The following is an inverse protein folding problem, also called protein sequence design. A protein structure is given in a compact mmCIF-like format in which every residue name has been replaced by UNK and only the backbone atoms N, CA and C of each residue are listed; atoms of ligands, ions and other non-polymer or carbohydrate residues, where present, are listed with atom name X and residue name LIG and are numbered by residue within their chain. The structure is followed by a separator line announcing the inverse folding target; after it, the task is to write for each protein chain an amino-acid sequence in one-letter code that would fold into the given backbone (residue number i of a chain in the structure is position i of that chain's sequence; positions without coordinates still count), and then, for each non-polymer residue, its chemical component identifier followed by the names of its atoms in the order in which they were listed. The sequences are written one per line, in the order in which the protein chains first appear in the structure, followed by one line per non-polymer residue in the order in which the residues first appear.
data_IF_877907434635
#
_entry.id   IF_877907434635
#
_cell.length_a   1.000
_cell.length_b   1.000
_cell.length_c   1.000
_cell.angle_alpha   90.00
_cell.angle_beta   90.00
_cell.angle_gamma   90.00
#
_symmetry.space_group_name_H-M   'P 1'
#
loop_
_entity.id
_entity.type
_entity.pdbx_description
1 polymer ?
#
# COMPACT_ATOMS: atom_id res chain seq x y z
N UNK A 1 -3.50 -8.04 -30.21
CA UNK A 1 -3.25 -8.05 -28.64
C UNK A 1 -1.99 -7.62 -28.35
N UNK A 2 -0.27 -8.67 -28.72
CA UNK A 2 0.80 -8.09 -28.50
C UNK A 2 0.78 -6.71 -28.73
N UNK A 3 0.68 -6.04 -29.44
CA UNK A 3 0.89 -4.91 -30.11
C UNK A 3 0.46 -3.68 -28.19
N UNK A 4 -0.81 -3.92 -28.29
CA UNK A 4 -1.76 -3.28 -27.19
C UNK A 4 -1.10 -3.36 -26.11
N UNK A 5 -0.18 -4.09 -26.07
CA UNK A 5 0.76 -4.45 -24.27
C UNK A 5 2.09 -4.06 -24.53
N UNK A 6 3.14 -4.42 -25.76
CA UNK A 6 3.87 -3.73 -26.00
C UNK A 6 3.98 -2.13 -26.04
N UNK A 7 2.91 -1.42 -26.90
CA UNK A 7 2.90 -0.19 -27.12
C UNK A 7 3.02 0.76 -25.71
N UNK A 8 1.66 0.79 -24.94
CA UNK A 8 2.20 1.26 -23.87
C UNK A 8 3.48 1.11 -22.68
N UNK A 9 4.05 -0.23 -23.12
CA UNK A 9 5.59 -0.59 -22.01
C UNK A 9 6.16 0.23 -22.80
N UNK A 10 6.93 0.14 -24.08
CA UNK A 10 7.46 0.97 -24.66
C UNK A 10 7.30 2.24 -24.92
N UNK A 11 6.34 2.71 -24.59
CA UNK A 11 6.16 4.03 -24.27
C UNK A 11 6.32 5.03 -22.73
N UNK A 12 6.41 3.75 -21.87
CA UNK A 12 6.41 4.25 -20.51
C UNK A 12 8.12 4.15 -20.57
N UNK A 13 8.96 3.27 -20.78
CA UNK A 13 10.53 3.00 -21.25
C UNK A 13 10.61 4.50 -21.60
N UNK A 14 10.42 4.67 -22.95
CA UNK A 14 10.85 5.89 -24.11
C UNK A 14 10.46 7.06 -22.67
N UNK A 15 9.31 7.37 -21.82
CA UNK A 15 8.85 8.46 -21.31
C UNK A 15 9.86 8.48 -20.11
N UNK A 16 10.32 7.59 -19.52
CA UNK A 16 11.25 7.32 -18.11
C UNK A 16 12.37 7.68 -18.29
N UNK A 17 12.81 8.04 -19.38
CA UNK A 17 14.36 8.94 -19.51
C UNK A 17 14.59 10.07 -19.94
N UNK A 18 12.87 10.95 -20.06
CA UNK A 18 13.15 12.21 -20.22
C UNK A 18 12.37 12.62 -18.76
N UNK A 19 12.99 13.92 -18.43
CA UNK A 19 12.53 14.78 -17.63
C UNK A 19 11.33 15.68 -18.42
N UNK A 20 10.25 15.82 -17.52
CA UNK A 20 9.19 16.82 -18.08
C UNK A 20 9.91 17.97 -17.74
N UNK A 21 9.24 19.38 -18.31
CA UNK A 21 9.92 20.39 -18.09
C UNK A 21 9.20 20.78 -16.79
N UNK A 22 9.86 21.39 -15.93
CA UNK A 22 9.17 21.88 -14.68
C UNK A 22 8.41 23.89 -15.38
N UNK A 23 7.74 23.85 -14.50
CA UNK A 23 6.63 25.33 -14.40
C UNK A 23 7.96 26.33 -14.65
N UNK A 24 7.64 26.85 -15.80
CA UNK A 24 8.70 28.30 -16.16
C UNK A 24 7.97 29.43 -14.38
N UNK A 25 8.70 29.45 -13.60
CA UNK A 25 8.48 30.79 -12.62
C UNK A 25 8.86 32.17 -12.40
N UNK A 26 7.92 33.19 -13.08
CA UNK A 26 8.03 34.20 -12.78
C UNK A 26 7.89 35.18 -11.27
N UNK A 27 8.52 35.99 -11.10
CA UNK A 27 8.66 36.78 -10.04
C UNK A 27 7.80 37.59 -10.46
N UNK A 28 6.88 37.92 -10.00
CA UNK A 28 5.41 39.27 -10.90
C UNK A 28 5.18 39.89 -8.92
N UNK A 29 5.10 41.71 -9.48
CA UNK A 29 5.03 42.09 -8.29
C UNK A 29 3.59 42.22 -8.03
N UNK A 30 2.83 42.17 -7.19
CA UNK A 30 1.19 42.14 -6.84
C UNK A 30 1.08 43.41 -5.90
N UNK A 31 0.66 44.39 -6.19
CA UNK A 31 0.58 45.58 -5.80
C UNK A 31 -1.03 45.91 -5.31
N UNK A 32 -1.21 45.57 -3.81
CA UNK A 32 -2.34 45.91 -3.48
C UNK A 32 -2.42 47.34 -2.54
N UNK A 33 -3.21 47.64 -2.02
CA UNK A 33 -3.51 49.11 -1.45
C UNK A 33 -2.60 49.13 0.06
N UNK A 34 -1.79 47.92 0.15
CA UNK A 34 -1.18 47.78 1.21
C UNK A 34 0.31 47.74 0.92
N UNK A 35 0.67 47.72 -0.24
CA UNK A 35 2.14 47.86 -0.92
C UNK A 35 2.22 46.74 -2.00
N UNK A 36 3.52 46.77 -2.63
CA UNK A 36 3.91 45.89 -3.65
C UNK A 36 4.78 44.80 -2.75
N UNK A 37 3.88 43.31 -2.78
CA UNK A 37 5.04 42.12 -2.71
C UNK A 37 4.82 41.38 -3.71
N UNK A 38 6.25 40.98 -3.82
CA UNK A 38 7.07 39.70 -4.97
C UNK A 38 6.12 38.55 -4.91
N UNK A 39 5.46 37.76 -6.02
CA UNK A 39 4.94 36.88 -5.96
C UNK A 39 5.62 35.68 -6.41
N UNK A 40 5.78 35.05 -6.28
CA UNK A 40 5.94 33.74 -7.20
C UNK A 40 4.89 32.90 -7.96
N UNK A 41 5.07 32.86 -9.32
CA UNK A 41 3.78 32.56 -10.13
C UNK A 41 4.18 31.84 -11.60
N UNK A 42 3.56 30.90 -11.64
CA UNK A 42 3.85 30.48 -13.40
C UNK A 42 3.15 31.19 -13.91
N UNK A 43 4.42 31.46 -14.87
CA UNK A 43 4.41 31.93 -16.31
C UNK A 43 3.78 30.67 -17.05
N UNK A 44 2.50 30.55 -17.62
CA UNK A 44 1.43 29.57 -18.26
C UNK A 44 2.20 29.79 -19.77
N UNK A 45 2.55 31.02 -20.27
CA UNK A 45 2.84 31.08 -21.80
C UNK A 45 4.33 30.47 -22.01
N UNK A 46 5.10 31.14 -21.23
CA UNK A 46 6.52 30.22 -21.38
C UNK A 46 6.77 28.85 -21.25
N UNK A 47 5.45 28.41 -20.10
CA UNK A 47 5.48 26.80 -19.84
C UNK A 47 5.04 26.52 -21.30
N UNK A 48 3.90 26.61 -21.37
CA UNK A 48 3.04 26.09 -22.62
C UNK A 48 4.40 25.94 -23.78
N UNK A 49 4.93 26.97 -24.33
CA UNK A 49 5.71 27.12 -25.32
C UNK A 49 7.07 26.18 -25.30
N UNK A 50 7.82 26.37 -24.33
CA UNK A 50 8.94 24.85 -23.84
C UNK A 50 7.72 23.51 -24.11
N UNK A 51 7.35 23.09 -23.60
CA UNK A 51 6.26 22.13 -23.83
C UNK A 51 6.06 21.72 -25.04
N UNK A 52 5.43 22.90 -26.06
CA UNK A 52 5.44 22.60 -27.38
C UNK A 52 7.44 22.77 -28.40
N UNK A 53 8.01 22.68 -27.86
CA UNK A 53 9.09 22.69 -28.49
C UNK A 53 9.14 21.48 -28.43
N UNK A 54 8.91 21.04 -27.28
CA UNK A 54 10.38 19.62 -26.43
C UNK A 54 8.90 19.13 -25.72
N UNK A 55 8.14 17.95 -26.41
CA UNK A 55 6.66 17.60 -26.12
C UNK A 55 7.33 16.35 -24.75
N UNK A 56 8.30 16.00 -25.68
CA UNK A 56 8.81 14.85 -24.32
C UNK A 56 9.63 15.00 -23.25
N UNK A 57 9.88 16.49 -23.00
CA UNK A 57 10.98 17.37 -22.34
C UNK A 57 12.31 17.09 -21.99
N UNK A 58 13.05 17.15 -21.31
CA UNK A 58 14.58 16.82 -21.56
C UNK A 58 14.98 15.73 -21.40
N UNK A 59 16.32 15.12 -22.44
CA UNK A 59 16.86 14.17 -22.27
C UNK A 59 17.36 13.96 -21.25
N UNK A 60 17.22 13.13 -20.07
CA UNK A 60 18.32 12.59 -18.77
C UNK A 60 18.93 11.58 -18.95
N UNK A 61 18.19 10.65 -19.64
CA UNK A 61 18.97 9.59 -19.94
C UNK A 61 18.86 8.52 -18.66
N UNK A 62 19.85 7.91 -17.85
CA UNK A 62 19.57 7.00 -16.75
C UNK A 62 20.11 8.06 -15.43
N UNK A 63 20.18 9.31 -15.60
CA UNK A 63 20.52 10.53 -14.29
C UNK A 63 19.40 10.70 -13.92
N UNK A 64 18.25 10.38 -14.30
CA UNK A 64 17.34 10.73 -12.87
C UNK A 64 16.94 9.88 -12.69
N UNK A 65 17.47 8.01 -12.62
CA UNK A 65 17.53 6.90 -11.54
C UNK A 65 18.57 7.24 -10.51
N UNK A 66 19.44 8.22 -10.77
CA UNK A 66 20.80 8.08 -9.91
C UNK A 66 20.74 9.21 -8.98
N UNK A 67 19.15 10.19 -9.24
CA UNK A 67 19.03 11.81 -8.36
C UNK A 67 18.79 11.14 -7.30
N UNK A 68 18.93 12.42 -6.21
CA UNK A 68 18.66 12.53 -5.00
C UNK A 68 17.01 11.65 -4.65
N UNK A 69 15.86 12.27 -5.57
CA UNK A 69 14.50 11.86 -6.06
C UNK A 69 14.21 10.13 -5.89
N UNK A 70 15.49 9.42 -6.17
CA UNK A 70 15.48 8.12 -6.79
C UNK A 70 16.69 7.15 -5.96
N UNK A 71 17.51 6.90 -6.51
CA UNK A 71 18.85 6.04 -6.10
C UNK A 71 19.72 6.57 -5.08
N UNK A 72 19.44 8.23 -5.58
CA UNK A 72 20.28 8.99 -4.83
C UNK A 72 22.02 8.51 -4.80
N UNK A 73 22.44 7.78 -5.81
CA UNK A 73 24.10 6.96 -5.61
C UNK A 73 24.92 7.61 -5.07
N UNK A 74 25.03 9.20 -5.54
CA UNK A 74 26.36 10.08 -4.92
C UNK A 74 25.79 10.12 -3.38
N UNK A 75 24.99 10.05 -2.86
CA UNK A 75 25.02 10.22 -1.33
C UNK A 75 24.37 8.81 -0.49
N UNK A 76 24.37 7.88 -1.42
CA UNK A 76 24.79 6.35 -0.77
C UNK A 76 26.32 6.45 -0.18
N UNK A 77 26.71 6.63 -1.88
CA UNK A 77 28.39 6.67 -1.68
C UNK A 77 29.27 7.47 -0.54
N UNK A 78 28.68 9.23 -0.31
CA UNK A 78 29.16 9.46 0.70
C UNK A 78 28.20 8.90 2.31
N UNK A 79 27.53 8.35 2.21
CA UNK A 79 26.78 8.12 3.16
C UNK A 79 27.73 6.64 3.69
N UNK A 80 27.84 6.41 2.95
CA UNK A 80 29.33 4.85 3.08
C UNK A 80 30.95 5.46 3.89
N UNK A 81 31.23 6.37 2.52
CA UNK A 81 32.64 6.53 3.05
C UNK A 81 32.78 7.36 3.93
N UNK A 82 31.74 7.85 4.70
CA UNK A 82 31.65 8.83 6.06
C UNK A 82 31.06 7.81 6.91
N UNK A 83 31.05 6.74 7.05
CA UNK A 83 30.49 5.49 8.11
C UNK A 83 31.01 4.57 8.72
N UNK A 84 31.93 4.92 10.00
CA UNK A 84 32.69 3.83 10.23
C UNK A 84 32.17 2.39 10.86
N UNK A 85 30.60 2.51 10.60
CA UNK A 85 29.98 1.34 11.46
C UNK A 85 28.80 1.18 10.15
N UNK A 86 28.48 0.17 10.23
CA UNK A 86 27.24 -0.06 9.04
C UNK A 86 25.84 -0.27 9.98
N UNK A 87 25.84 0.15 11.30
CA UNK A 87 24.70 1.12 11.86
C UNK A 87 24.62 2.45 11.50
N UNK A 88 25.36 2.92 11.82
CA UNK A 88 25.47 4.63 10.94
C UNK A 88 25.20 4.42 9.79
N UNK A 89 25.43 3.45 8.77
CA UNK A 89 25.51 3.78 7.55
C UNK A 89 23.78 3.46 6.82
N UNK A 90 23.00 2.16 7.50
CA UNK A 90 21.35 2.18 7.97
C UNK A 90 21.03 3.57 8.29
N UNK A 91 21.61 4.41 9.09
CA UNK A 91 20.64 5.51 9.94
C UNK A 91 20.42 6.17 8.91
N UNK A 92 21.95 6.95 8.22
CA UNK A 92 22.47 7.84 7.24
C UNK A 92 21.07 7.55 5.82
N UNK A 93 21.17 6.25 5.47
CA UNK A 93 20.55 5.61 4.30
C UNK A 93 19.30 6.16 4.46
N UNK A 94 18.50 5.13 5.79
CA UNK A 94 17.12 5.91 5.99
C UNK A 94 16.53 6.91 6.21
N UNK A 95 17.43 8.28 6.37
CA UNK A 95 17.69 9.63 6.55
C UNK A 95 17.18 10.20 4.79
N UNK A 96 17.07 8.98 3.64
CA UNK A 96 16.88 9.32 2.03
C UNK A 96 15.77 9.10 2.20
N UNK A 97 15.02 10.20 1.09
CA UNK A 97 13.65 9.88 0.94
C UNK A 97 12.93 8.91 0.26
N UNK A 98 13.82 8.16 -0.81
CA UNK A 98 13.61 7.27 -1.50
C UNK A 98 13.75 6.05 -0.36
N UNK A 99 14.88 5.78 0.00
CA UNK A 99 14.99 4.49 1.20
C UNK A 99 14.19 4.68 2.28
N UNK A 100 13.85 5.87 2.80
CA UNK A 100 12.87 5.87 3.86
C UNK A 100 11.75 5.65 3.39
N UNK A 101 11.01 5.90 2.24
CA UNK A 101 9.96 5.66 1.72
C UNK A 101 9.27 3.96 1.39
N UNK A 102 11.10 3.25 0.57
CA UNK A 102 11.17 1.89 0.84
C UNK A 102 11.03 1.49 1.78
N UNK A 103 11.87 1.51 2.38
CA UNK A 103 11.50 1.24 4.16
C UNK A 103 9.79 0.69 4.79
N UNK A 104 9.49 2.06 5.10
CA UNK A 104 7.58 2.42 5.32
C UNK A 104 7.21 1.29 4.20
N UNK A 105 7.10 0.84 3.21
CA UNK A 105 6.35 0.24 2.25
C UNK A 105 6.99 -1.19 2.36
N UNK A 106 8.00 -1.51 2.93
CA UNK A 106 8.51 -3.07 2.92
C UNK A 106 8.00 -3.40 4.20
N UNK A 107 7.89 -2.45 5.43
CA UNK A 107 7.52 -2.62 6.59
C UNK A 107 6.12 -2.59 6.85
N UNK A 108 5.27 -2.11 6.24
CA UNK A 108 3.66 -1.81 5.95
C UNK A 108 3.48 -3.44 5.24
N UNK A 109 4.08 -3.77 4.43
CA UNK A 109 3.71 -4.82 2.73
C UNK A 109 4.08 -6.46 4.13
N UNK A 110 5.13 -6.55 4.66
CA UNK A 110 5.77 -7.95 4.98
C UNK A 110 5.00 -7.80 6.54
N UNK A 111 4.30 -6.63 6.89
CA UNK A 111 3.38 -7.29 8.51
C UNK A 111 1.60 -7.47 8.44
N UNK A 112 1.08 -6.07 6.81
CA UNK A 112 -0.25 -6.33 6.73
C UNK A 112 -0.60 -7.98 6.07
N UNK A 113 0.39 -8.27 5.00
CA UNK A 113 0.36 -9.65 3.85
C UNK A 113 0.04 -10.63 4.76
N UNK A 114 0.79 -11.09 5.94
CA UNK A 114 0.58 -12.71 6.74
C UNK A 114 -0.92 -11.99 7.28
N UNK A 115 -1.39 -11.05 8.07
CA UNK A 115 -2.23 -10.74 8.24
C UNK A 115 -3.69 -10.89 7.85
N UNK A 116 -3.36 -10.66 6.57
CA UNK A 116 -4.68 -10.42 5.33
C UNK A 116 -4.74 -11.90 5.14
N UNK A 117 -3.77 -12.66 4.45
CA UNK A 117 -3.78 -14.36 4.62
C UNK A 117 -3.96 -14.79 5.57
N UNK A 118 -4.09 -14.85 7.01
CA UNK A 118 -4.74 -14.98 8.11
C UNK A 118 -6.56 -15.07 8.23
N UNK A 119 -6.10 -13.63 8.38
CA UNK A 119 -7.72 -13.09 8.33
C UNK A 119 -8.95 -13.77 7.32
N UNK A 120 -8.47 -13.24 5.90
CA UNK A 120 -9.13 -13.98 5.43
C UNK A 120 -9.13 -15.66 4.79
N UNK A 121 -8.18 -16.33 5.37
CA UNK A 121 -8.65 -17.96 5.84
C UNK A 121 -9.58 -17.96 6.66
N UNK A 122 -9.35 -17.28 8.04
CA UNK A 122 -10.09 -17.42 9.22
C UNK A 122 -11.78 -17.11 8.30
N UNK A 123 -12.06 -15.84 7.88
CA UNK A 123 -13.26 -15.64 7.47
C UNK A 123 -13.83 -16.87 6.08
N UNK A 124 -12.98 -17.59 5.81
CA UNK A 124 -13.37 -18.31 4.60
C UNK A 124 -14.02 -20.03 5.25
N UNK A 125 -12.94 -20.18 6.59
CA UNK A 125 -13.40 -21.44 6.75
C UNK A 125 -14.50 -20.97 7.84
N UNK A 126 -14.87 -20.00 8.97
CA UNK A 126 -15.77 -19.76 9.29
C UNK A 126 -16.99 -19.59 8.50
N UNK A 127 -16.65 -18.97 7.14
CA UNK A 127 -18.53 -19.13 5.96
C UNK A 127 -18.14 -20.53 5.39
N UNK A 128 -17.59 -21.23 5.71
CA UNK A 128 -17.82 -22.83 5.01
C UNK A 128 -18.39 -23.24 6.03
N UNK A 129 -18.50 -23.28 7.75
CA UNK A 129 -19.04 -24.00 8.15
C UNK A 129 -20.25 -23.57 8.75
N UNK A 130 -20.44 -22.14 7.94
CA UNK A 130 -21.94 -21.41 8.31
C UNK A 130 -23.32 -22.48 7.43
N UNK A 131 -24.26 -21.98 8.07
CA UNK A 131 -25.72 -23.02 7.40
C UNK A 131 -26.00 -21.88 6.22
N UNK A 132 -26.91 -22.76 5.32
CA UNK A 132 -26.59 -22.03 3.75
C UNK A 132 -27.64 -21.19 3.98
N UNK A 133 -28.34 -21.07 4.85
CA UNK A 133 -29.42 -19.50 4.95
C UNK A 133 -28.44 -18.30 5.27
N UNK A 134 -27.83 -18.54 6.59
CA UNK A 134 -26.73 -16.91 6.52
C UNK A 134 -25.87 -17.01 5.51
N UNK A 135 -25.11 -17.89 5.46
CA UNK A 135 -24.29 -17.92 4.84
C UNK A 135 -24.20 -16.96 3.46
N UNK A 136 -24.87 -16.45 2.79
CA UNK A 136 -24.82 -15.34 1.72
C UNK A 136 -24.85 -14.49 2.28
N UNK A 137 -25.13 -13.95 3.50
CA UNK A 137 -25.32 -12.39 4.21
C UNK A 137 -23.69 -11.96 4.56
N UNK A 138 -23.19 -13.22 4.95
CA UNK A 138 -22.47 -13.15 5.55
C UNK A 138 -20.85 -12.81 4.54
N UNK A 139 -20.98 -13.35 3.57
CA UNK A 139 -20.33 -13.17 2.09
C UNK A 139 -20.63 -12.04 2.28
N UNK A 140 -21.10 -11.23 1.62
CA UNK A 140 -21.67 -9.94 1.49
C UNK A 140 -21.36 -8.92 2.59
N UNK A 141 -21.66 -8.95 3.42
CA UNK A 141 -20.67 -8.07 4.85
C UNK A 141 -19.22 -8.41 4.99
N UNK A 142 -18.79 -9.20 4.25
CA UNK A 142 -17.34 -9.73 4.47
C UNK A 142 -17.07 -8.82 3.28
N UNK A 143 -17.49 -8.80 2.15
CA UNK A 143 -16.89 -8.11 1.01
C UNK A 143 -16.96 -6.61 0.74
N UNK A 144 -17.58 -6.05 1.96
CA UNK A 144 -18.44 -4.40 1.69
C UNK A 144 -17.17 -3.63 2.18
N UNK A 145 -15.53 -3.92 2.39
CA UNK A 145 -14.65 -3.37 2.24
C UNK A 145 -13.95 -3.18 1.02
N UNK A 146 -14.05 -3.88 0.49
CA UNK A 146 -13.57 -4.57 -0.82
C UNK A 146 -14.11 -3.61 -1.81
N UNK A 147 -15.44 -3.33 -1.87
CA UNK A 147 -16.28 -2.20 -2.36
C UNK A 147 -15.85 -0.70 -2.19
N UNK A 148 -15.15 -0.38 -1.09
CA UNK A 148 -14.50 0.78 -1.31
C UNK A 148 -13.57 0.78 -1.56
N UNK A 149 -13.73 2.38 -2.52
CA UNK A 149 -12.29 2.81 -3.19
C UNK A 149 -11.11 3.39 -2.70
N UNK A 150 -9.71 3.06 -2.33
CA UNK A 150 -8.59 3.00 -1.74
C UNK A 150 -8.97 4.81 -1.20
N UNK A 151 -9.06 5.58 -2.22
CA UNK A 151 -9.28 7.09 -2.03
C UNK A 151 -10.27 7.88 -0.78
N UNK A 152 -11.78 7.11 -1.30
CA UNK A 152 -12.64 6.75 0.03
C UNK A 152 -12.38 6.71 1.25
N UNK A 153 -11.61 5.50 1.43
CA UNK A 153 -11.35 4.91 2.53
C UNK A 153 -10.05 5.38 3.76
N UNK A 154 -9.33 5.82 2.63
CA UNK A 154 -8.02 6.62 3.34
C UNK A 154 -8.59 8.42 3.37
N UNK A 155 -9.75 8.80 3.06
CA UNK A 155 -10.31 9.83 3.69
C UNK A 155 -11.36 9.91 4.62
N UNK A 156 -12.35 8.75 4.75
CA UNK A 156 -12.79 7.99 5.74
C UNK A 156 -12.39 8.15 7.02
N UNK A 157 -11.07 6.96 6.56
CA UNK A 157 -10.01 6.54 7.58
C UNK A 157 -9.23 8.37 8.45
N UNK A 158 -8.98 9.29 7.37
CA UNK A 158 -8.34 10.85 8.35
C UNK A 158 -8.86 11.47 9.31
N UNK A 159 -10.68 10.83 8.68
CA UNK A 159 -11.25 11.90 9.57
C UNK A 159 -11.86 10.81 10.98
N UNK A 160 -12.08 9.88 10.62
CA UNK A 160 -11.97 8.68 11.61
C UNK A 160 -11.46 8.76 12.88
N UNK A 161 -9.91 9.09 12.39
CA UNK A 161 -8.95 8.88 13.63
C UNK A 161 -8.32 10.50 13.93
N UNK A 162 -8.94 11.43 13.70
CA UNK A 162 -9.28 12.51 14.00
C UNK A 162 -9.70 12.57 15.65
N UNK A 163 -9.30 13.42 16.62
CA UNK A 163 -9.49 13.60 17.84
C UNK A 163 -10.71 13.86 18.40
N UNK A 164 -11.64 14.06 17.21
CA UNK A 164 -13.17 14.24 17.23
C UNK A 164 -13.92 13.04 16.55
N UNK A 165 -12.83 12.36 15.84
CA UNK A 165 -13.32 11.39 14.84
C UNK A 165 -14.24 10.35 16.51
N UNK A 166 -14.90 8.80 15.18
CA UNK A 166 -15.25 8.08 15.99
C UNK A 166 -13.50 7.12 16.62
N UNK A 167 -13.05 6.72 15.85
CA UNK A 167 -12.00 6.20 16.47
C UNK A 167 -11.42 6.86 17.44
N UNK A 168 -11.06 8.45 17.59
CA UNK A 168 -9.87 8.83 18.20
C UNK A 168 -10.81 9.26 19.50
N UNK A 169 -12.24 9.49 19.59
CA UNK A 169 -12.72 9.47 20.67
C UNK A 169 -12.85 7.86 21.56
N UNK A 170 -12.98 6.84 21.02
CA UNK A 170 -13.22 5.43 21.34
C UNK A 170 -11.79 5.41 21.93
N UNK A 171 -10.40 5.70 21.33
CA UNK A 171 -9.56 5.10 21.98
C UNK A 171 -9.04 6.08 23.29
N UNK A 172 -8.98 7.48 23.26
CA UNK A 172 -9.11 8.08 23.97
C UNK A 172 -9.97 8.65 25.11
N UNK A 173 -11.19 7.60 25.16
CA UNK A 173 -12.09 6.85 26.63
C UNK A 173 -11.20 5.77 26.56
N UNK A 174 -10.43 4.72 25.89
CA UNK A 174 -10.02 3.33 26.36
C UNK A 174 -9.11 3.65 27.17
N UNK A 175 -7.76 4.72 26.97
CA UNK A 175 -6.81 5.00 27.35
C UNK A 175 -7.16 6.01 28.79
N UNK A 176 -8.07 6.63 28.79
CA UNK A 176 -8.89 7.64 29.51
C UNK A 176 -7.60 8.82 29.90
N UNK A 177 -7.64 9.35 28.04
CA UNK A 177 -6.29 10.18 27.94
C UNK A 177 -7.17 11.24 26.48
N UNK A 178 -8.11 12.50 27.23
CA UNK A 178 -8.47 13.30 26.56
C UNK A 178 -7.79 13.90 25.21
N UNK A 179 -6.48 14.16 25.80
CA UNK A 179 -5.57 15.24 24.49
C UNK A 179 -4.79 13.88 24.03
N UNK A 180 -5.17 12.76 23.75
CA UNK A 180 -4.37 11.82 23.13
C UNK A 180 -4.79 12.00 21.58
N UNK A 181 -4.10 12.16 20.88
CA UNK A 181 -4.17 12.68 19.52
C UNK A 181 -3.64 11.28 18.49
N UNK A 182 -4.47 10.68 17.87
CA UNK A 182 -3.73 9.30 17.04
C UNK A 182 -2.98 9.65 16.07
N UNK A 183 -3.46 10.89 15.46
CA UNK A 183 -2.46 12.05 14.35
C UNK A 183 -1.02 12.51 14.62
N UNK A 184 -1.01 12.20 16.10
CA UNK A 184 0.51 13.14 16.35
C UNK A 184 1.30 11.79 17.41
N UNK A 185 0.96 10.86 17.35
CA UNK A 185 1.54 9.35 17.71
C UNK A 185 1.98 8.74 16.99
N UNK A 186 3.14 8.28 16.02
CA UNK A 186 3.47 8.17 14.97
C UNK A 186 2.99 6.74 15.29
N UNK A 187 3.58 5.87 16.42
CA UNK A 187 2.98 4.48 16.62
C UNK A 187 1.32 4.37 16.80
N UNK A 188 0.49 5.50 17.00
CA UNK A 188 -0.82 4.90 16.85
C UNK A 188 -1.52 5.06 15.53
N UNK A 189 -1.01 5.86 14.66
CA UNK A 189 -1.28 6.15 13.29
C UNK A 189 -0.69 4.89 12.49
N UNK A 190 0.69 4.36 13.17
CA UNK A 190 1.07 3.10 11.91
C UNK A 190 -0.02 1.72 12.32
N UNK A 191 -0.53 1.57 13.82
CA UNK A 191 -1.86 0.98 14.06
C UNK A 191 -3.05 1.17 13.22
N UNK A 192 -3.15 2.23 13.24
CA UNK A 192 -4.56 2.61 12.34
C UNK A 192 -4.49 2.38 10.68
N UNK A 193 -3.41 2.15 10.34
CA UNK A 193 -2.78 1.90 8.97
C UNK A 193 -2.57 0.79 9.04
N UNK A 194 -2.09 -0.06 9.37
CA UNK A 194 -2.18 -1.45 9.24
C UNK A 194 -3.38 -1.97 9.74
N UNK A 195 -3.90 -1.87 10.49
CA UNK A 195 -5.40 -2.34 10.74
C UNK A 195 -6.67 -1.75 9.68
N UNK A 196 -6.45 -0.25 9.06
CA UNK A 196 -7.56 -0.23 7.83
C UNK A 196 -6.57 -1.03 6.53
N UNK A 197 -5.25 -1.03 6.23
CA UNK A 197 -5.24 -2.10 5.71
C UNK A 197 -4.80 -3.78 5.37
N UNK A 198 -5.06 -4.60 6.65
CA UNK A 198 -5.73 -5.43 6.95
C UNK A 198 -7.90 -5.57 6.53
N UNK A 199 -8.20 -4.64 6.87
CA UNK A 199 -9.74 -4.87 6.79
C UNK A 199 -9.72 -4.59 5.39
N UNK A 200 -8.77 -3.47 4.51
CA UNK A 200 -9.66 -3.55 3.42
C UNK A 200 -9.13 -4.29 2.39
N UNK A 201 -8.38 -5.73 2.81
CA UNK A 201 -7.40 -6.33 1.87
C UNK A 201 -7.90 -7.49 2.14
N UNK A 202 -8.52 -7.71 3.20
CA UNK A 202 -9.02 -9.23 3.59
C UNK A 202 -10.01 -9.99 3.11
N UNK A 203 -10.87 -9.29 2.65
CA UNK A 203 -12.20 -9.79 1.68
C UNK A 203 -11.46 -9.92 0.22
N UNK A 204 -10.48 -9.76 -0.09
CA UNK A 204 -10.05 -10.70 -1.32
C UNK A 204 -9.69 -11.44 -1.20
N UNK A 205 -8.66 -11.64 -0.23
CA UNK A 205 -7.79 -13.06 0.16
C UNK A 205 -8.66 -14.34 0.69
N UNK A 206 -10.08 -13.42 1.68
CA UNK A 206 -11.22 -14.55 1.36
C UNK A 206 -12.12 -15.26 0.82
N UNK A 207 -12.10 -14.55 -0.46
CA UNK A 207 -12.68 -15.31 -1.39
C UNK A 207 -11.86 -16.03 -2.33
N UNK A 208 -10.54 -15.82 -2.34
CA UNK A 208 -9.87 -16.85 -3.07
C UNK A 208 -9.87 -17.96 -2.15
N UNK A 209 -9.79 -17.66 -1.03
CA UNK A 209 -9.70 -19.41 -0.06
C UNK A 209 -10.72 -19.31 -0.40
N UNK A 210 -11.71 -19.14 -0.27
CA UNK A 210 -13.58 -19.53 -0.12
C UNK A 210 -13.38 -20.59 -1.20
N UNK A 211 -13.08 -19.85 -2.47
CA UNK A 211 -13.25 -20.63 -3.93
C UNK A 211 -12.24 -21.62 -3.55
N UNK A 212 -11.07 -21.94 -3.18
CA UNK A 212 -10.19 -22.85 -3.09
C UNK A 212 -10.91 -23.86 -2.15
N UNK A 213 -11.77 -23.67 -0.81
CA UNK A 213 -12.00 -24.69 -0.08
C UNK A 213 -13.30 -25.33 -0.90
N UNK A 214 -14.14 -25.00 -2.23
CA UNK A 214 -14.67 -25.27 -2.65
C UNK A 214 -14.56 -26.41 -3.41
N UNK A 215 -13.22 -26.71 -4.23
CA UNK A 215 -12.33 -27.26 -4.83
C UNK A 215 -11.59 -28.47 -3.91
N UNK A 216 -11.84 -28.71 -2.55
CA UNK A 216 -10.91 -29.82 -2.04
C UNK A 216 -12.02 -31.04 -1.96
N UNK A 217 -11.51 -31.58 -2.68
CA UNK A 217 -11.64 -33.35 -2.54
C UNK A 217 -12.57 -33.89 -1.00
N UNK A 218 -13.85 -34.30 -1.00
CA UNK A 218 -14.50 -34.68 0.16
C UNK A 218 -13.54 -35.69 0.42
N UNK A 219 -13.25 -36.94 -0.41
CA UNK A 219 -12.59 -38.28 0.12
C UNK A 219 -11.32 -37.65 0.90
N UNK A 220 -10.48 -36.56 1.47
CA UNK A 220 -9.96 -36.56 1.67
C UNK A 220 -10.02 -35.95 2.86
N UNK A 221 -10.98 -35.36 3.56
CA UNK A 221 -11.30 -34.90 4.75
C UNK A 221 -12.14 -36.04 4.95
N UNK A 222 -13.06 -37.25 4.30
CA UNK A 222 -13.17 -38.52 5.15
C UNK A 222 -12.65 -39.33 5.43
N UNK A 223 -11.68 -39.27 5.16
CA UNK A 223 -10.31 -40.49 5.20
C UNK A 223 -9.48 -39.59 6.52
N UNK A 224 -9.17 -38.63 6.86
CA UNK A 224 -8.53 -37.69 7.85
C UNK A 224 -9.53 -37.92 9.11
N UNK A 225 -10.75 -38.18 8.67
CA UNK A 225 -11.79 -38.40 10.06
C UNK A 225 -12.12 -39.74 10.38
N UNK A 226 -11.58 -40.59 8.88
CA UNK A 226 -11.45 -42.35 10.02
C UNK A 226 -10.37 -42.08 10.77
N UNK A 227 -8.87 -41.69 9.99
CA UNK A 227 -8.31 -41.29 10.99
C UNK A 227 -8.33 -41.40 12.47
N UNK A 228 -8.92 -40.22 12.50
CA UNK A 228 -9.13 -40.19 14.11
C UNK A 228 -8.70 -38.34 14.04
N UNK A 229 -8.69 -37.85 12.90
CA UNK A 229 -8.01 -36.35 13.02
C UNK A 229 -8.87 -35.29 13.31
N UNK A 230 -8.50 -34.51 14.41
CA UNK A 230 -9.22 -33.24 15.21
C UNK A 230 -9.38 -32.30 14.12
N UNK A 231 -10.58 -31.24 14.42
CA UNK A 231 -10.53 -30.14 13.51
C UNK A 231 -9.60 -29.42 12.71
N UNK A 232 -8.77 -29.37 14.21
CA UNK A 232 -7.64 -28.78 13.64
C UNK A 232 -6.76 -29.09 12.69
N UNK A 233 -5.89 -30.54 13.09
CA UNK A 233 -5.34 -31.19 12.65
C UNK A 233 -6.00 -31.51 11.12
N UNK A 234 -7.37 -31.44 10.51
CA UNK A 234 -7.81 -31.71 9.49
C UNK A 234 -7.54 -29.93 8.69
N UNK A 235 -7.27 -29.11 9.63
CA UNK A 235 -7.14 -27.52 8.60
C UNK A 235 -5.93 -27.52 8.53
N UNK A 236 -5.27 -28.42 9.46
CA UNK A 236 -3.34 -27.90 9.20
C UNK A 236 -2.75 -28.47 8.24
N UNK A 237 -3.46 -30.28 7.98
CA UNK A 237 -2.24 -31.41 7.21
C UNK A 237 -3.26 -31.36 6.34
N UNK A 238 -4.88 -31.04 5.91
CA UNK A 238 -5.34 -31.38 4.88
C UNK A 238 -5.38 -30.07 4.09
N UNK A 239 -5.77 -28.91 4.79
CA UNK A 239 -7.08 -28.16 4.13
C UNK A 239 -5.81 -27.01 3.75
N UNK A 240 -4.83 -26.58 4.27
CA UNK A 240 -3.71 -25.98 4.85
C UNK A 240 -2.77 -26.04 3.57
N UNK A 241 -2.73 -27.17 3.45
CA UNK A 241 -1.51 -27.76 2.13
C UNK A 241 -1.95 -27.42 0.73
N UNK A 242 -3.64 -27.56 0.81
CA UNK A 242 -4.45 -27.70 -0.26
C UNK A 242 -4.23 -26.59 -1.01
N UNK A 243 -4.60 -25.33 -0.17
CA UNK A 243 -4.67 -24.00 -0.46
C UNK A 243 -3.43 -23.26 -0.26
N UNK A 244 -2.59 -23.70 -0.29
CA UNK A 244 -0.50 -23.12 -0.47
C UNK A 244 -0.42 -22.63 -1.59
N UNK A 245 -0.97 -23.00 -2.96
CA UNK A 245 -0.65 -22.62 -3.86
C UNK A 245 -1.78 -21.21 -4.41
N UNK A 246 -2.86 -21.13 -3.71
CA UNK A 246 -3.56 -20.39 -3.20
C UNK A 246 -2.97 -18.93 -2.52
N UNK A 247 -2.17 -19.34 -1.47
CA UNK A 247 -1.48 -18.40 -0.21
C UNK A 247 -0.58 -17.80 -1.00
N UNK A 248 -0.07 -18.35 -1.78
CA UNK A 248 1.47 -17.59 -2.33
C UNK A 248 0.74 -16.72 -3.72
N UNK A 249 -0.22 -17.19 -4.01
CA UNK A 249 -0.46 -16.46 -5.19
C UNK A 249 -1.29 -14.87 -4.65
N UNK A 250 -2.08 -15.03 -3.60
CA UNK A 250 -2.01 -13.85 -2.69
C UNK A 250 -1.18 -13.53 -1.90
N UNK A 251 0.01 -13.72 -1.42
CA UNK A 251 0.79 -13.06 -1.19
C UNK A 251 1.35 -12.02 -2.40
N UNK A 252 1.91 -12.66 -3.49
CA UNK A 252 2.18 -12.29 -4.45
C UNK A 252 1.54 -10.82 -5.01
N UNK A 253 -0.15 -11.28 -5.18
CA UNK A 253 -0.69 -9.92 -5.61
C UNK A 253 -0.50 -9.11 -4.54
N UNK A 254 -0.09 -9.49 -3.32
CA UNK A 254 -0.23 -8.60 -1.90
C UNK A 254 0.92 -7.96 -2.19
N UNK A 255 2.39 -8.07 -2.81
CA UNK A 255 3.65 -7.60 -2.97
C UNK A 255 3.05 -6.68 -3.81
N UNK A 256 2.85 -7.00 -5.18
CA UNK A 256 2.45 -6.19 -6.45
C UNK A 256 1.74 -4.61 -6.30
N UNK A 257 0.59 -4.92 -5.52
CA UNK A 257 -0.44 -3.77 -4.94
C UNK A 257 0.08 -2.80 -4.04
N UNK A 258 1.20 -3.33 -3.62
CA UNK A 258 2.09 -2.22 -2.55
C UNK A 258 3.15 -1.93 -2.56
N UNK A 259 3.85 -2.86 -3.04
CA UNK A 259 5.34 -2.46 -3.84
C UNK A 259 5.23 -0.87 -5.47
N UNK A 260 5.14 0.14 -5.25
CA UNK A 260 5.36 1.42 -6.33
C UNK A 260 6.05 1.16 -7.60
#
# INVERSE_FOLDING_TARGET
MFFFIAMPILSVIAQSIFIPHEAVMETVKNCGPFGCKEVISINHEATSELRAKQPLGRFSGLEIYLDRGHLAISEVNAAWSSSDSLSQFFSRLGNLPFYRAMGFTLTFTFVVTPFVIILGLLIALAVNSLHARIRGLVIFFSLLPFVVTPLIGALVLFWMIDSRGILGTAVQWLVSDPDLSLKASTGLMWISLIVYGIWHAAPFAFVIFYAGLQTLPMDQIEAAEIDGATRLQRIRYVVVPHLMPLVTFVALIQLMEKLP
#
